data_IF_984963086705
#
_entry.id   IF_984963086705
#
_cell.length_a   1.000
_cell.length_b   1.000
_cell.length_c   1.000
_cell.angle_alpha   90.00
_cell.angle_beta   90.00
_cell.angle_gamma   90.00
#
_symmetry.space_group_name_H-M   'P 1'
#
loop_
_entity.id
_entity.type
_entity.pdbx_description
1 polymer ?
#
# COMPACT_ATOMS: atom_id res chain seq x y z
N UNK A 1 9.35 -3.26 -36.62
CA UNK A 1 9.91 -2.13 -36.28
C UNK A 1 8.34 -2.21 -35.05
N UNK A 2 8.31 -3.04 -33.80
CA UNK A 2 7.51 -3.03 -33.11
C UNK A 2 6.92 -1.92 -32.15
N UNK A 3 6.14 -1.01 -32.19
CA UNK A 3 5.67 -0.25 -31.11
C UNK A 3 6.41 -0.70 -29.64
N UNK A 4 7.40 0.05 -29.71
CA UNK A 4 7.96 1.00 -28.21
C UNK A 4 6.33 2.18 -27.33
N UNK A 5 4.96 1.61 -27.32
CA UNK A 5 3.99 1.69 -26.94
C UNK A 5 4.47 2.03 -25.44
N UNK A 6 4.71 3.68 -25.16
CA UNK A 6 5.29 4.12 -24.31
C UNK A 6 4.15 3.95 -22.83
N UNK A 7 4.19 3.15 -22.18
CA UNK A 7 3.30 2.69 -21.31
C UNK A 7 2.37 4.32 -20.70
N UNK A 8 1.49 4.57 -20.96
CA UNK A 8 0.82 6.06 -20.19
C UNK A 8 1.04 5.99 -18.61
N UNK A 9 1.74 6.83 -17.69
CA UNK A 9 1.87 6.33 -16.15
C UNK A 9 0.31 6.74 -15.60
N UNK A 10 0.15 7.51 -16.14
CA UNK A 10 -1.77 7.77 -15.71
C UNK A 10 -2.07 6.40 -15.60
N UNK A 11 -2.53 6.01 -16.66
CA UNK A 11 -2.88 4.49 -17.06
C UNK A 11 -2.41 3.55 -16.13
N UNK A 12 -0.97 3.16 -15.98
CA UNK A 12 -0.39 2.18 -14.88
C UNK A 12 -0.88 3.03 -13.24
N UNK A 13 -1.09 3.83 -13.11
CA UNK A 13 -1.18 4.25 -11.63
C UNK A 13 -2.91 3.82 -11.99
N UNK A 14 -3.68 4.04 -12.73
CA UNK A 14 -4.92 3.61 -12.77
C UNK A 14 -5.37 2.02 -12.31
N UNK A 15 -4.17 1.05 -13.44
CA UNK A 15 -4.59 -0.27 -13.09
C UNK A 15 -4.27 -0.74 -11.91
N UNK A 16 -2.97 -0.53 -11.91
CA UNK A 16 -2.50 -0.73 -10.61
C UNK A 16 -3.08 -0.58 -8.86
N UNK A 17 -3.96 1.09 -9.17
CA UNK A 17 -4.59 0.94 -8.13
C UNK A 17 -5.81 0.25 -8.25
N UNK A 18 -6.66 -0.57 -8.99
CA UNK A 18 -7.86 -1.00 -8.68
C UNK A 18 -7.45 -2.35 -8.42
N UNK A 19 -6.12 -2.54 -9.20
CA UNK A 19 -6.11 -4.21 -8.94
C UNK A 19 -5.51 -4.50 -6.97
N UNK A 20 -4.82 -3.19 -6.68
CA UNK A 20 -4.33 -2.91 -5.42
C UNK A 20 -5.52 -3.13 -4.31
N UNK A 21 -6.61 -1.83 -4.87
CA UNK A 21 -7.81 -1.83 -4.23
C UNK A 21 -8.24 -3.42 -3.62
N UNK A 22 -8.78 -3.78 -4.85
CA UNK A 22 -9.90 -5.30 -5.09
C UNK A 22 -8.92 -6.36 -4.15
N UNK A 23 -6.87 -6.29 -4.19
CA UNK A 23 -6.63 -7.23 -3.47
C UNK A 23 -6.68 -6.48 -1.60
N UNK A 24 -6.50 -5.51 -1.50
CA UNK A 24 -7.02 -4.85 0.03
C UNK A 24 -8.30 -4.80 0.45
N UNK A 25 -9.28 -4.81 -0.49
CA UNK A 25 -10.74 -5.54 -0.33
C UNK A 25 -11.12 -7.09 0.34
N UNK A 26 -10.04 -8.21 -0.72
CA UNK A 26 -10.17 -9.08 -0.22
C UNK A 26 -9.37 -9.55 0.84
N UNK A 27 -8.33 -8.93 1.18
CA UNK A 27 -7.81 -8.88 2.85
C UNK A 27 -8.64 -8.68 3.38
N UNK A 28 -9.79 -7.61 3.50
CA UNK A 28 -10.65 -7.08 4.55
C UNK A 28 -11.63 -7.72 5.01
N UNK A 29 -12.38 -8.62 3.67
CA UNK A 29 -13.24 -9.49 3.62
C UNK A 29 -12.62 -10.62 4.62
N UNK A 30 -11.10 -10.85 4.49
CA UNK A 30 -10.95 -12.78 4.63
C UNK A 30 -10.58 -11.85 6.90
N UNK A 31 -9.90 -10.66 6.81
CA UNK A 31 -9.94 -10.10 8.01
C UNK A 31 -11.22 -9.87 9.13
N UNK A 32 -12.30 -9.60 8.65
CA UNK A 32 -14.14 -9.39 9.24
C UNK A 32 -14.16 -11.18 8.76
N UNK A 33 -14.02 -11.81 8.12
CA UNK A 33 -14.44 -13.57 8.47
C UNK A 33 -13.71 -13.80 9.73
N UNK A 34 -12.64 -13.76 9.94
CA UNK A 34 -11.72 -14.44 10.63
C UNK A 34 -12.00 -13.46 12.48
N UNK A 35 -12.81 -12.35 12.46
CA UNK A 35 -13.90 -11.43 13.56
C UNK A 35 -14.93 -12.70 14.09
N UNK A 36 -15.60 -12.57 11.91
CA UNK A 36 -17.40 -13.01 12.13
C UNK A 36 -17.39 -14.68 12.91
N UNK A 37 -16.05 -15.68 12.47
CA UNK A 37 -15.75 -16.74 12.78
C UNK A 37 -15.33 -17.28 13.77
N UNK A 38 -14.93 -16.56 14.71
CA UNK A 38 -14.02 -16.31 15.67
C UNK A 38 -12.74 -17.42 16.01
N UNK A 39 -12.02 -16.74 14.83
CA UNK A 39 -11.10 -18.13 14.57
C UNK A 39 -9.88 -18.27 15.87
N UNK A 40 -9.49 -18.99 16.47
CA UNK A 40 -8.63 -19.15 17.83
C UNK A 40 -7.27 -18.35 17.44
N UNK A 41 -6.67 -18.79 16.24
CA UNK A 41 -5.19 -18.08 15.87
C UNK A 41 -5.34 -16.71 15.13
N UNK A 42 -6.33 -16.32 15.38
CA UNK A 42 -6.35 -14.71 15.20
C UNK A 42 -7.11 -13.84 15.86
N UNK A 43 -7.49 -14.39 17.27
CA UNK A 43 -8.43 -13.71 18.33
C UNK A 43 -7.91 -13.88 20.03
N UNK A 44 -6.91 -14.87 19.90
CA UNK A 44 -6.18 -14.78 21.09
C UNK A 44 -5.25 -13.80 21.57
N UNK A 45 -5.26 -13.82 22.76
CA UNK A 45 -4.25 -12.15 23.37
C UNK A 45 -3.13 -12.18 22.61
N UNK A 46 -2.35 -13.68 22.59
CA UNK A 46 -1.03 -13.65 21.90
C UNK A 46 -1.47 -13.66 20.16
N UNK A 47 -1.88 -13.03 19.53
CA UNK A 47 -2.18 -12.75 18.49
C UNK A 47 -2.90 -11.51 17.98
N UNK A 48 -2.74 -10.20 19.09
CA UNK A 48 -2.71 -9.03 18.83
C UNK A 48 -2.15 -7.91 18.03
N UNK A 49 -0.93 -8.85 18.30
CA UNK A 49 0.06 -7.76 17.15
C UNK A 49 -0.19 -8.30 16.04
N UNK A 50 -0.84 -9.59 15.64
CA UNK A 50 -0.34 -10.12 14.22
C UNK A 50 -2.25 -8.97 13.65
N UNK A 51 -3.42 -8.55 14.91
CA UNK A 51 -4.09 -8.66 14.19
C UNK A 51 -4.27 -6.91 13.42
N UNK A 52 -3.97 -6.53 14.79
CA UNK A 52 -3.32 -4.93 14.58
C UNK A 52 -2.38 -4.67 13.38
N UNK A 53 -1.47 -5.69 13.07
CA UNK A 53 -0.27 -5.19 12.29
C UNK A 53 -1.56 -5.49 10.56
N UNK A 54 -2.08 -7.10 10.58
CA UNK A 54 -3.20 -7.21 9.25
C UNK A 54 -4.12 -5.99 9.19
N UNK A 55 -4.75 -5.31 10.48
CA UNK A 55 -5.18 -4.59 10.26
C UNK A 55 -4.60 -3.42 9.68
N UNK A 56 -3.40 -3.14 9.72
CA UNK A 56 -2.76 -2.01 9.41
C UNK A 56 -2.34 -1.82 7.75
N UNK A 57 -2.05 -3.09 7.71
CA UNK A 57 -1.99 -3.42 6.18
C UNK A 57 -2.95 -3.55 5.43
N UNK A 58 -4.17 -3.85 5.69
CA UNK A 58 -5.44 -3.15 4.71
C UNK A 58 -5.52 -2.32 4.97
N UNK A 59 -5.65 -1.18 5.98
CA UNK A 59 -6.22 -0.12 5.74
C UNK A 59 -5.22 1.35 5.07
N UNK A 60 -3.60 1.18 5.10
CA UNK A 60 -3.11 2.06 4.54
C UNK A 60 -2.64 1.32 2.63
N UNK A 61 -2.94 -0.12 2.83
CA UNK A 61 -3.18 -0.63 1.45
C UNK A 61 -4.05 0.17 0.71
N UNK A 62 -5.26 -0.17 1.21
CA UNK A 62 -6.34 0.93 0.70
C UNK A 62 -6.14 2.30 0.19
N UNK A 63 -5.74 2.71 1.48
CA UNK A 63 -5.37 4.21 0.97
C UNK A 63 -4.63 4.26 0.27
N UNK A 64 -3.44 3.61 0.13
CA UNK A 64 -2.51 3.72 -1.01
C UNK A 64 -2.63 3.36 -2.10
N UNK A 65 -3.82 2.03 -2.27
CA UNK A 65 -4.33 2.09 -3.61
C UNK A 65 -5.29 2.92 -4.23
N UNK A 66 -6.02 3.60 -3.54
CA UNK A 66 -6.58 5.12 -3.58
C UNK A 66 -6.21 6.14 -4.28
N UNK A 67 -5.15 6.68 -3.69
CA UNK A 67 -3.77 7.30 -4.26
C UNK A 67 -3.00 7.07 -5.53
N UNK A 68 -3.20 5.86 -5.61
CA UNK A 68 -2.78 5.65 -7.25
C UNK A 68 -4.20 6.13 -8.02
N UNK A 69 -5.12 5.81 -7.85
CA UNK A 69 -6.30 6.04 -8.62
C UNK A 69 -6.35 7.30 -8.28
N UNK A 70 -6.45 8.26 -7.77
CA UNK A 70 -6.72 9.83 -7.95
C UNK A 70 -5.32 10.03 -8.63
N UNK A 71 -4.51 10.03 -8.56
CA UNK A 71 -3.09 9.88 -9.11
C UNK A 71 -2.80 9.92 -10.54
N UNK A 72 -3.68 8.51 -10.84
CA UNK A 72 -3.85 8.05 -12.72
C UNK A 72 -4.53 8.89 -12.76
N UNK A 73 -5.99 9.29 -12.83
CA UNK A 73 -7.05 10.21 -13.10
C UNK A 73 -6.40 11.56 -13.12
N UNK A 74 -5.67 12.21 -11.95
CA UNK A 74 -5.22 13.76 -12.26
C UNK A 74 -3.72 13.78 -13.02
N UNK A 75 -3.63 12.65 -13.61
CA UNK A 75 -1.87 12.43 -14.15
C UNK A 75 -2.28 13.20 -15.29
N UNK A 76 -2.84 13.70 -16.34
CA UNK A 76 -2.96 14.69 -17.09
C UNK A 76 -3.09 16.53 -16.92
N UNK A 77 -3.87 16.55 -15.91
CA UNK A 77 -3.01 17.55 -14.98
C UNK A 77 -2.01 18.27 -14.91
N UNK A 78 -1.06 17.46 -14.41
CA UNK A 78 -0.09 17.39 -13.99
C UNK A 78 1.02 18.38 -15.15
N UNK A 79 2.03 18.83 -14.64
CA UNK A 79 3.35 18.79 -15.67
C UNK A 79 3.98 17.76 -15.51
N UNK A 80 4.49 17.12 -16.80
CA UNK A 80 5.89 16.47 -16.78
C UNK A 80 7.04 16.75 -16.63
N UNK A 81 7.65 16.37 -15.71
CA UNK A 81 9.10 16.29 -14.73
C UNK A 81 9.53 15.60 -14.04
N UNK A 82 10.94 15.71 -13.84
CA UNK A 82 11.67 14.52 -13.53
C UNK A 82 11.50 14.05 -11.85
N UNK A 83 11.13 15.28 -11.41
CA UNK A 83 10.03 15.18 -10.11
C UNK A 83 8.51 14.20 -10.05
N UNK A 84 7.93 14.43 -10.70
CA UNK A 84 7.09 13.85 -11.40
C UNK A 84 7.33 12.38 -11.60
N UNK A 85 8.14 11.90 -12.21
CA UNK A 85 8.61 10.67 -12.36
C UNK A 85 9.38 10.41 -10.81
N UNK A 86 10.05 10.60 -10.45
CA UNK A 86 10.52 10.47 -8.80
C UNK A 86 9.12 10.16 -7.81
N UNK A 87 8.39 10.96 -7.73
CA UNK A 87 6.98 11.04 -7.15
C UNK A 87 6.03 9.29 -7.37
N UNK A 88 6.38 9.17 -8.68
CA UNK A 88 5.92 7.74 -9.24
C UNK A 88 6.71 6.61 -8.45
N UNK A 89 7.60 6.68 -8.71
CA UNK A 89 8.44 5.88 -7.82
C UNK A 89 8.75 5.80 -6.69
N UNK A 90 8.38 6.78 -5.49
CA UNK A 90 7.84 6.67 -4.28
C UNK A 90 6.78 6.01 -4.26
N UNK A 91 5.75 6.37 -4.67
CA UNK A 91 4.14 5.83 -4.69
C UNK A 91 4.35 4.18 -4.78
N UNK A 92 5.43 3.86 -5.90
CA UNK A 92 4.97 2.28 -5.96
C UNK A 92 5.48 1.59 -4.91
N UNK A 93 6.84 2.27 -4.65
CA UNK A 93 7.65 2.04 -3.54
C UNK A 93 7.08 1.76 -1.89
N UNK A 94 6.19 2.72 -1.75
CA UNK A 94 5.45 2.83 -0.64
C UNK A 94 3.98 1.92 -0.69
N UNK A 95 3.71 1.60 -1.83
CA UNK A 95 2.74 0.48 -1.96
C UNK A 95 2.89 -1.04 -1.90
N UNK A 96 4.33 -1.14 -1.87
CA UNK A 96 4.64 -2.60 -1.11
C UNK A 96 5.06 -2.58 -0.05
N UNK A 97 5.96 -1.42 0.04
CA UNK A 97 6.91 -1.42 1.84
C UNK A 97 6.11 -1.40 2.87
N UNK A 98 5.19 -0.47 2.20
CA UNK A 98 4.27 -0.19 3.81
C UNK A 98 3.14 -1.22 3.98
N UNK A 99 1.90 -1.38 3.36
CA UNK A 99 1.04 -2.41 3.86
C UNK A 99 1.70 -4.04 3.67
N UNK A 100 3.19 -4.15 2.70
CA UNK A 100 3.70 -5.25 2.69
C UNK A 100 4.30 -5.68 4.21
N UNK A 101 5.58 -4.62 4.85
CA UNK A 101 6.10 -4.81 6.16
C UNK A 101 4.55 -4.83 7.37
N UNK A 102 3.29 -4.02 7.24
CA UNK A 102 2.90 -4.31 8.64
C UNK A 102 2.23 -6.14 8.12
N UNK A 103 2.00 -6.50 6.43
CA UNK A 103 1.11 -7.57 6.34
C UNK A 103 2.44 -8.74 7.12
N UNK A 104 4.35 -8.85 6.55
CA UNK A 104 4.97 -9.47 7.26
C UNK A 104 5.37 -9.51 8.71
N UNK A 105 5.09 -8.10 9.49
CA UNK A 105 5.19 -7.77 10.37
C UNK A 105 3.90 -8.68 11.60
N UNK A 106 3.36 -9.17 10.87
CA UNK A 106 1.86 -10.03 11.40
C UNK A 106 1.86 -11.48 10.96
N UNK A 107 3.13 -11.69 10.53
CA UNK A 107 3.04 -13.43 10.05
C UNK A 107 4.16 -14.36 10.90
N UNK A 108 5.18 -13.71 11.61
CA UNK A 108 5.83 -13.86 12.82
C UNK A 108 5.90 -13.19 14.27
N UNK A 109 5.10 -13.29 15.26
CA UNK A 109 4.77 -12.45 16.06
C UNK A 109 5.76 -12.67 17.30
N UNK A 110 6.38 -11.91 17.99
CA UNK A 110 6.73 -12.07 19.45
C UNK A 110 6.09 -11.08 20.33
N UNK A 111 4.66 -11.46 21.23
CA UNK A 111 4.22 -10.35 21.92
C UNK A 111 5.10 -10.19 23.24
N UNK A 112 5.03 -8.97 23.01
CA UNK A 112 4.15 -8.10 23.00
C UNK A 112 4.08 -7.14 21.62
N UNK A 113 5.51 -7.69 20.59
CA UNK A 113 6.05 -7.33 19.56
C UNK A 113 5.37 -7.74 17.99
N UNK A 114 5.44 -6.32 17.32
CA UNK A 114 5.67 -7.35 15.75
C UNK A 114 6.84 -8.39 14.96
N UNK A 115 6.70 -8.56 14.58
CA UNK A 115 7.29 -9.49 13.38
C UNK A 115 8.64 -8.14 12.49
N UNK A 116 9.60 -9.11 12.57
CA UNK A 116 10.96 -8.27 11.70
C UNK A 116 10.19 -7.44 10.74
N UNK A 117 8.96 -7.89 9.57
CA UNK A 117 9.28 -7.46 8.72
C UNK A 117 8.36 -6.10 8.55
N UNK A 118 8.13 -5.45 10.11
CA UNK A 118 7.60 -3.94 10.55
C UNK A 118 9.38 -3.22 10.22
N UNK A 119 9.58 -3.47 10.09
CA UNK A 119 11.07 -2.45 9.71
C UNK A 119 11.17 -1.83 8.20
N UNK A 120 10.62 -2.41 7.37
CA UNK A 120 9.79 -1.82 6.15
C UNK A 120 9.13 -0.91 6.23
N UNK A 121 8.28 -1.03 7.31
CA UNK A 121 7.14 0.38 7.20
C UNK A 121 7.63 2.02 7.24
N UNK A 122 8.23 2.10 8.56
CA UNK A 122 9.13 3.48 8.03
C UNK A 122 9.43 3.51 7.03
N UNK A 123 10.59 2.92 6.13
CA UNK A 123 11.05 2.91 4.69
C UNK A 123 9.72 3.22 3.47
N UNK A 124 8.65 2.88 3.49
CA UNK A 124 7.61 3.05 3.06
C UNK A 124 6.96 4.11 3.43
N UNK A 125 6.69 4.56 4.62
CA UNK A 125 6.38 5.92 5.04
C UNK A 125 6.93 6.85 4.69
N UNK A 126 8.70 6.67 4.29
CA UNK A 126 9.21 8.04 4.01
C UNK A 126 8.61 7.95 2.27
N UNK A 127 9.21 6.94 1.78
CA UNK A 127 8.74 7.24 0.56
C UNK A 127 7.13 7.38 -0.03
N UNK A 128 6.19 6.96 0.72
CA UNK A 128 5.09 7.69 0.72
C UNK A 128 4.82 9.36 1.03
N UNK A 129 5.68 9.64 1.92
CA UNK A 129 5.51 11.31 2.40
C UNK A 129 6.24 11.68 1.53
N UNK A 130 7.61 11.14 0.44
CA UNK A 130 8.05 12.01 -0.20
C UNK A 130 7.72 12.10 -1.57
N UNK A 131 6.66 10.99 -2.01
CA UNK A 131 5.91 10.79 -3.40
C UNK A 131 4.91 12.10 -3.03
N UNK A 132 4.14 11.98 -2.08
CA UNK A 132 2.55 12.85 -1.98
C UNK A 132 3.30 14.40 -2.04
N UNK A 133 4.56 15.02 -1.40
CA UNK A 133 5.21 15.70 -1.28
C UNK A 133 5.96 16.47 -2.81
N UNK A 134 5.89 15.50 -3.45
CA UNK A 134 6.38 15.91 -4.61
C UNK A 134 5.40 16.23 -5.79
N UNK A 135 4.47 15.19 -5.85
CA UNK A 135 2.47 15.30 -6.45
C UNK A 135 2.00 16.65 -6.08
N UNK A 136 2.11 17.02 -4.57
CA UNK A 136 1.58 18.41 -4.00
C UNK A 136 2.30 19.92 -4.63
N UNK A 137 3.67 19.64 -5.40
CA UNK A 137 4.27 20.75 -5.62
C UNK A 137 4.31 20.37 -7.45
N UNK A 138 3.36 19.85 -7.90
CA UNK A 138 3.10 19.90 -9.58
C UNK A 138 1.69 20.11 -9.72
N UNK A 139 0.73 20.66 -8.73
CA UNK A 139 -0.08 21.03 -8.85
C UNK A 139 -0.19 22.88 -8.37
#
# INVERSE_FOLDING_TARGET
>A
MSDAETSDPGRQHLRFGFYALLTFIVLGFLLEFFHGFRIGSYLSEETEPRRLMWTLAHAHGALIALIHITLGAAWSQLRPSPRLRMASLCLFAAAVLLPGGFFLGGLFVYPPDPGLGVVFVPIGGVFLFVGLALVARQT
#
